data_IF_646127416412
#
_entry.id   IF_646127416412
#
_cell.length_a   1.000
_cell.length_b   1.000
_cell.length_c   1.000
_cell.angle_alpha   90.00
_cell.angle_beta   90.00
_cell.angle_gamma   90.00
#
_symmetry.space_group_name_H-M   'P 1'
#
loop_
_entity.id
_entity.type
_entity.pdbx_description
1 polymer ?
#
# COMPACT_ATOMS: atom_id res chain seq x y z
N UNK A 1 -7.30 -27.99 -1.14
CA UNK A 1 -6.91 -27.81 -2.54
C UNK A 1 -7.45 -27.79 -3.42
N UNK A 2 -8.04 -29.30 -3.66
CA UNK A 2 -8.98 -29.43 -4.87
C UNK A 2 -10.19 -28.53 -4.81
N UNK A 3 -10.84 -28.10 -4.16
CA UNK A 3 -12.05 -27.05 -3.97
C UNK A 3 -11.42 -25.43 -4.57
N UNK A 4 -10.18 -25.47 -4.30
CA UNK A 4 -9.51 -24.11 -5.06
C UNK A 4 -8.88 -24.27 -6.38
N UNK A 5 -8.96 -25.68 -7.41
CA UNK A 5 -8.83 -25.44 -8.52
C UNK A 5 -7.23 -26.11 -8.69
N UNK A 6 -6.51 -26.15 -7.53
CA UNK A 6 -4.99 -26.21 -7.69
C UNK A 6 -4.89 -27.61 -7.68
N UNK A 7 -3.22 -28.20 -8.01
CA UNK A 7 -2.78 -29.06 -8.21
C UNK A 7 -2.49 -30.04 -6.79
N UNK A 8 -2.69 -31.51 -7.12
CA UNK A 8 -2.39 -32.17 -5.33
C UNK A 8 -1.42 -32.06 -5.05
N UNK A 9 -0.03 -31.43 -6.01
CA UNK A 9 1.39 -31.44 -4.99
C UNK A 9 1.35 -30.05 -4.96
N UNK A 10 0.64 -29.12 -5.04
CA UNK A 10 0.87 -27.79 -4.67
C UNK A 10 0.73 -27.15 -3.10
N UNK A 11 2.08 -26.62 -2.72
CA UNK A 11 1.87 -26.48 -1.51
C UNK A 11 0.73 -25.10 -0.96
N UNK A 12 0.07 -25.43 -0.19
CA UNK A 12 -1.00 -24.57 0.19
C UNK A 12 -0.35 -23.04 0.46
N UNK A 13 0.83 -22.86 1.38
CA UNK A 13 1.35 -21.68 1.06
C UNK A 13 1.71 -20.93 0.32
N UNK A 14 1.98 -21.46 -0.84
CA UNK A 14 2.45 -21.02 -2.18
C UNK A 14 1.08 -20.54 -3.08
N UNK A 15 0.05 -21.57 -2.69
CA UNK A 15 -1.11 -21.10 -3.75
C UNK A 15 -1.50 -20.04 -2.62
N UNK A 16 -1.72 -19.88 -1.74
CA UNK A 16 -2.25 -19.00 -0.63
C UNK A 16 -1.02 -17.30 -0.92
N UNK A 17 0.09 -17.40 -1.45
CA UNK A 17 0.98 -16.37 -1.57
C UNK A 17 0.73 -16.07 -3.10
N UNK A 18 0.29 -16.79 -4.07
CA UNK A 18 0.21 -16.60 -5.38
C UNK A 18 -1.45 -15.70 -5.08
N UNK A 19 -2.35 -16.61 -4.42
CA UNK A 19 -3.39 -15.58 -4.53
C UNK A 19 -3.16 -13.62 -3.83
N UNK A 20 -2.57 -14.03 -2.91
CA UNK A 20 -2.32 -12.79 -2.20
C UNK A 20 -1.83 -11.60 -3.25
N UNK A 21 -0.40 -11.95 -4.00
CA UNK A 21 -0.05 -11.56 -5.24
C UNK A 21 -1.29 -11.26 -6.19
N UNK A 22 -2.62 -11.29 -6.24
CA UNK A 22 -3.32 -11.12 -7.37
C UNK A 22 -3.41 -12.25 -8.05
N UNK A 23 -4.60 -11.60 -9.37
CA UNK A 23 -5.06 -12.69 -10.08
C UNK A 23 -4.61 -12.44 -11.50
N UNK A 24 -3.62 -12.73 -12.31
CA UNK A 24 -2.79 -12.09 -13.07
C UNK A 24 -3.72 -12.70 -14.69
N UNK A 25 -3.75 -11.95 -16.03
CA UNK A 25 -3.91 -12.42 -16.80
C UNK A 25 -2.76 -13.38 -17.45
N UNK A 26 -2.88 -14.28 -18.54
CA UNK A 26 -1.43 -15.56 -18.85
C UNK A 26 -0.26 -14.39 -19.59
N UNK A 27 -0.96 -13.14 -19.59
CA UNK A 27 0.17 -12.26 -20.46
C UNK A 27 0.67 -11.35 -19.34
N UNK A 28 0.64 -11.54 -18.19
CA UNK A 28 1.09 -10.59 -16.89
C UNK A 28 1.55 -11.51 -15.80
N UNK A 29 2.00 -12.88 -15.84
CA UNK A 29 2.60 -13.73 -15.14
C UNK A 29 4.61 -13.28 -14.68
N UNK A 30 4.73 -12.54 -15.45
CA UNK A 30 5.88 -11.69 -14.52
C UNK A 30 6.21 -10.65 -14.05
N UNK A 31 4.95 -10.32 -13.96
CA UNK A 31 4.77 -9.43 -12.47
C UNK A 31 3.93 -9.89 -11.77
N UNK A 32 3.28 -10.76 -11.86
CA UNK A 32 2.78 -11.96 -10.79
C UNK A 32 3.99 -12.22 -9.90
N UNK A 33 4.81 -12.94 -10.59
CA UNK A 33 6.33 -13.42 -10.40
C UNK A 33 6.64 -12.96 -9.55
N UNK A 34 7.18 -11.50 -9.63
CA UNK A 34 7.82 -10.62 -8.90
C UNK A 34 7.11 -10.20 -7.66
N UNK A 35 5.73 -10.15 -7.61
CA UNK A 35 5.03 -9.69 -6.71
C UNK A 35 5.13 -10.90 -5.65
N UNK A 36 5.41 -12.18 -6.40
CA UNK A 36 4.99 -13.76 -5.31
C UNK A 36 6.44 -13.34 -4.70
N UNK A 37 7.85 -12.86 -5.50
CA UNK A 37 8.81 -13.23 -5.25
C UNK A 37 8.65 -11.82 -3.86
N UNK A 38 8.61 -10.85 -3.78
CA UNK A 38 8.58 -10.34 -2.69
C UNK A 38 7.76 -10.52 -1.77
N UNK A 39 6.43 -10.81 -1.62
CA UNK A 39 5.59 -11.51 -0.65
C UNK A 39 6.32 -12.54 0.01
N UNK A 40 7.01 -13.68 -0.52
CA UNK A 40 8.11 -14.77 0.04
C UNK A 40 9.23 -13.93 0.49
N UNK A 41 9.46 -13.30 0.20
CA UNK A 41 10.71 -12.34 0.83
C UNK A 41 10.59 -11.53 1.95
N UNK A 42 9.21 -10.74 2.08
CA UNK A 42 9.32 -10.36 2.88
C UNK A 42 8.68 -11.32 4.38
N UNK A 43 7.99 -12.97 4.23
CA UNK A 43 7.98 -13.92 4.55
C UNK A 43 9.02 -14.31 5.56
N UNK A 44 9.54 -14.42 4.39
CA UNK A 44 10.87 -15.08 4.97
C UNK A 44 12.04 -14.17 6.16
N UNK A 45 12.03 -12.68 5.92
CA UNK A 45 12.69 -12.19 6.56
C UNK A 45 12.02 -11.91 8.20
N UNK A 46 10.41 -12.57 8.18
CA UNK A 46 9.96 -12.35 9.81
C UNK A 46 10.78 -13.90 10.05
N UNK A 47 10.95 -14.88 9.38
CA UNK A 47 11.47 -16.06 9.68
C UNK A 47 10.05 -16.94 9.89
N UNK A 48 8.93 -16.80 9.45
CA UNK A 48 7.73 -17.80 9.82
C UNK A 48 7.82 -18.74 9.41
N UNK A 49 7.15 -19.65 9.77
CA UNK A 49 7.20 -21.36 9.85
C UNK A 49 5.99 -21.06 8.25
N UNK A 50 6.43 -22.07 7.65
CA UNK A 50 5.05 -22.37 6.63
C UNK A 50 4.12 -22.68 6.79
N UNK A 51 2.71 -22.57 5.95
CA UNK A 51 1.55 -23.25 6.79
C UNK A 51 1.67 -24.68 6.12
N UNK A 52 2.47 -24.82 5.42
CA UNK A 52 2.08 -26.35 4.53
C UNK A 52 2.96 -27.14 5.60
N UNK A 53 4.68 -26.66 6.20
CA UNK A 53 5.13 -27.35 7.07
C UNK A 53 4.25 -27.55 8.32
N UNK A 54 3.77 -26.72 8.71
CA UNK A 54 2.76 -26.94 10.07
C UNK A 54 1.77 -28.09 10.08
N UNK A 55 0.98 -27.92 8.70
CA UNK A 55 -0.03 -29.06 8.72
C UNK A 55 0.74 -30.20 8.37
N UNK A 56 1.94 -30.58 7.77
CA UNK A 56 2.49 -31.87 7.19
C UNK A 56 2.78 -32.58 8.35
N UNK A 57 3.23 -31.62 9.53
CA UNK A 57 4.05 -31.90 10.86
C UNK A 57 2.68 -32.21 11.47
N UNK A 58 1.55 -32.03 12.31
CA UNK A 58 0.63 -32.40 12.64
C UNK A 58 -0.18 -33.48 12.05
N UNK A 59 -0.29 -33.53 10.74
CA UNK A 59 -0.95 -35.10 10.19
C UNK A 59 0.19 -35.58 10.40
N UNK A 60 1.67 -35.78 10.24
CA UNK A 60 2.57 -36.62 10.88
C UNK A 60 2.46 -37.32 12.31
N UNK A 61 2.19 -35.99 13.09
CA UNK A 61 1.66 -36.78 14.54
C UNK A 61 0.64 -37.94 14.53
N UNK A 62 -0.59 -36.84 13.63
CA UNK A 62 -1.74 -38.25 13.91
C UNK A 62 -0.98 -39.51 13.25
N UNK A 63 -0.44 -39.59 11.85
CA UNK A 63 -0.04 -40.92 11.71
C UNK A 63 0.70 -41.63 13.00
N UNK A 64 1.87 -41.02 13.76
CA UNK A 64 2.58 -41.01 14.94
C UNK A 64 1.41 -42.10 16.10
N UNK A 65 0.57 -41.46 16.12
CA UNK A 65 -0.56 -42.37 16.94
C UNK A 65 -1.09 -42.98 16.47
N UNK A 66 -1.05 -43.44 15.72
CA UNK A 66 -1.51 -44.55 14.98
C UNK A 66 -0.67 -45.36 14.19
N UNK A 67 0.39 -45.59 15.30
CA UNK A 67 1.57 -46.51 15.24
C UNK A 67 3.02 -46.54 14.23
N UNK A 68 2.67 -45.16 13.41
CA UNK A 68 3.79 -44.96 12.31
C UNK A 68 5.08 -44.32 13.61
N UNK A 69 6.07 -44.30 12.91
CA UNK A 69 7.73 -44.03 13.45
C UNK A 69 7.37 -42.22 13.11
N UNK A 70 7.95 -41.53 14.45
CA UNK A 70 8.33 -40.52 14.14
C UNK A 70 9.63 -39.72 13.57
N UNK A 71 9.53 -39.13 12.65
CA UNK A 71 10.23 -38.32 11.48
C UNK A 71 11.26 -36.87 12.38
N UNK A 72 12.01 -37.39 13.26
CA UNK A 72 12.79 -36.89 14.00
C UNK A 72 13.57 -35.66 12.56
N UNK A 73 13.45 -35.55 11.32
CA UNK A 73 14.03 -34.84 10.41
C UNK A 73 13.42 -33.49 10.11
N UNK A 74 12.12 -33.79 10.33
CA UNK A 74 10.85 -32.49 10.25
C UNK A 74 10.89 -32.04 11.60
N UNK A 75 11.08 -32.66 12.64
CA UNK A 75 11.18 -31.47 13.75
C UNK A 75 12.58 -30.83 14.20
N UNK A 76 13.39 -31.73 13.40
CA UNK A 76 14.66 -30.68 13.26
C UNK A 76 14.35 -29.03 12.33
N UNK A 77 13.56 -29.54 11.45
CA UNK A 77 13.44 -28.67 10.42
C UNK A 77 12.57 -27.27 11.25
N UNK A 78 11.68 -27.83 11.70
CA UNK A 78 10.95 -27.01 12.45
C UNK A 78 11.87 -25.86 13.83
N UNK A 79 12.53 -26.99 14.23
CA UNK A 79 13.13 -26.72 15.65
C UNK A 79 14.20 -25.10 14.63
N UNK A 80 15.08 -25.75 14.12
CA UNK A 80 15.67 -24.81 12.65
C UNK A 80 15.51 -23.53 13.05
N UNK A 81 14.23 -23.44 12.06
CA UNK A 81 13.47 -22.12 11.61
C UNK A 81 13.20 -21.43 13.27
N UNK A 82 12.52 -22.31 14.26
CA UNK A 82 12.36 -21.51 15.02
C UNK A 82 13.91 -20.78 16.11
N UNK A 83 14.79 -21.31 16.02
CA UNK A 83 15.71 -21.05 16.63
C UNK A 83 17.20 -20.28 15.63
N UNK A 84 16.44 -20.03 14.91
CA UNK A 84 17.12 -18.63 13.55
C UNK A 84 16.61 -17.55 14.21
N UNK A 85 15.32 -17.39 14.91
CA UNK A 85 14.74 -16.13 15.62
C UNK A 85 15.85 -15.46 17.12
N UNK A 86 16.59 -14.75 16.13
CA UNK A 86 16.98 -13.98 17.75
C UNK A 86 16.49 -13.19 18.52
N UNK A 87 16.49 -13.38 19.73
CA UNK A 87 15.80 -11.96 20.76
C UNK A 87 17.20 -11.01 21.20
N UNK A 88 16.56 -10.05 21.01
CA UNK A 88 17.31 -9.00 21.55
C UNK A 88 17.44 -9.34 23.01
N UNK A 89 18.94 -9.03 23.44
CA UNK A 89 19.12 -9.49 25.02
C UNK A 89 18.29 -9.02 25.80
N UNK A 90 17.35 -8.67 26.55
CA UNK A 90 16.54 -7.71 27.67
C UNK A 90 17.58 -7.81 28.72
N UNK A 91 17.85 -6.17 28.79
CA UNK A 91 18.30 -5.86 30.05
C UNK A 91 17.97 -5.72 31.59
N UNK A 92 16.56 -6.12 31.15
CA UNK A 92 15.60 -6.15 32.32
C UNK A 92 15.44 -7.91 32.71
N UNK A 93 15.59 -7.41 34.30
CA UNK A 93 14.86 -8.39 34.88
C UNK A 93 13.99 -9.05 34.69
N UNK A 94 13.43 -10.07 34.98
CA UNK A 94 11.48 -11.09 34.67
C UNK A 94 10.45 -10.03 35.59
N UNK A 95 11.28 -9.20 36.78
CA UNK A 95 10.68 -8.81 37.91
C UNK A 95 10.07 -6.85 37.25
N UNK A 96 11.16 -6.66 36.87
CA UNK A 96 11.14 -5.40 35.81
C UNK A 96 10.49 -5.61 34.70
N UNK A 97 10.70 -6.70 33.84
CA UNK A 97 9.95 -6.61 32.38
C UNK A 97 8.28 -6.88 32.70
N UNK A 98 8.18 -7.47 33.51
CA UNK A 98 6.91 -7.84 34.72
C UNK A 98 6.44 -6.78 34.55
N UNK A 99 6.83 -5.00 35.43
CA UNK A 99 6.73 -4.08 36.12
C UNK A 99 6.50 -2.83 34.58
N UNK A 100 7.30 -2.99 33.50
CA UNK A 100 7.44 -2.47 32.40
C UNK A 100 6.70 -2.92 31.15
N UNK A 101 5.81 -4.32 31.29
CA UNK A 101 5.04 -4.71 30.36
C UNK A 101 3.57 -4.08 30.97
N UNK A 102 3.24 -2.54 30.05
CA UNK A 102 1.67 -3.13 30.26
C UNK A 102 1.23 -3.34 29.68
N UNK A 103 0.31 -5.01 30.23
CA UNK A 103 -0.78 -6.00 29.39
C UNK A 103 -0.08 -7.30 29.31
N UNK A 104 -0.23 -7.98 28.07
CA UNK A 104 0.33 -9.12 28.01
C UNK A 104 1.66 -9.62 28.15
N UNK A 105 2.02 -10.54 29.22
CA UNK A 105 3.84 -10.74 28.44
C UNK A 105 3.86 -11.45 27.15
N UNK A 106 3.84 -10.51 26.29
CA UNK A 106 4.21 -11.54 24.74
C UNK A 106 4.96 -12.29 24.78
N UNK A 107 6.26 -11.92 25.25
CA UNK A 107 7.72 -13.21 24.82
C UNK A 107 7.19 -14.47 25.58
N UNK A 108 6.52 -14.53 26.68
CA UNK A 108 6.21 -15.76 27.31
C UNK A 108 5.74 -16.43 26.05
N UNK A 109 5.17 -15.98 24.86
CA UNK A 109 4.78 -16.91 23.73
C UNK A 109 5.45 -17.31 23.08
N UNK A 110 6.90 -16.43 22.97
CA UNK A 110 7.93 -16.70 21.44
C UNK A 110 8.93 -17.42 22.61
N UNK A 111 9.23 -17.72 23.71
CA UNK A 111 9.82 -18.18 24.55
C UNK A 111 9.14 -19.88 24.96
N UNK A 112 8.13 -19.67 25.20
CA UNK A 112 7.28 -21.10 24.59
C UNK A 112 7.98 -22.23 23.52
N UNK A 113 7.49 -20.84 22.13
CA UNK A 113 7.96 -22.09 21.00
C UNK A 113 9.35 -22.30 20.97
N UNK A 114 10.04 -20.79 21.42
CA UNK A 114 11.87 -21.45 21.15
C UNK A 114 11.68 -22.59 22.14
N UNK A 115 11.73 -22.87 22.88
CA UNK A 115 11.47 -24.16 24.19
C UNK A 115 10.69 -25.26 23.93
N UNK A 116 10.23 -25.33 22.54
CA UNK A 116 9.41 -26.71 22.06
C UNK A 116 10.69 -27.63 21.61
N UNK A 117 10.76 -28.44 22.38
CA UNK A 117 11.54 -29.64 21.76
C UNK A 117 10.48 -30.66 21.32
N UNK A 118 10.10 -30.77 20.38
CA UNK A 118 8.86 -32.10 20.08
C UNK A 118 9.51 -33.26 20.40
N UNK A 119 10.54 -34.17 19.58
CA UNK A 119 11.15 -35.21 19.65
C UNK A 119 10.79 -36.00 21.41
N UNK A 120 11.36 -34.86 22.00
CA UNK A 120 11.28 -34.71 23.45
C UNK A 120 9.62 -35.12 24.19
N UNK A 121 9.12 -34.52 23.86
CA UNK A 121 7.30 -34.38 23.79
C UNK A 121 7.13 -35.56 23.19
N UNK A 122 7.28 -36.54 22.01
CA UNK A 122 6.60 -37.37 21.32
C UNK A 122 7.61 -38.58 21.92
N UNK A 123 7.99 -39.02 22.37
CA UNK A 123 9.21 -39.79 23.59
C UNK A 123 8.24 -40.42 24.64
N UNK A 124 8.12 -38.83 25.47
CA UNK A 124 7.11 -39.19 26.90
C UNK A 124 5.94 -39.43 26.42
N UNK A 125 5.09 -39.09 25.51
CA UNK A 125 3.32 -39.00 24.78
C UNK A 125 3.59 -41.00 24.06
N UNK A 126 5.30 -41.34 24.16
CA UNK A 126 5.00 -42.69 23.33
C UNK A 126 3.92 -43.76 24.22
N UNK A 127 3.23 -44.33 23.41
CA UNK A 127 2.40 -45.35 23.46
C UNK A 127 0.73 -44.92 24.32
N UNK A 128 0.33 -43.30 24.04
CA UNK A 128 -0.81 -43.07 24.57
C UNK A 128 -1.25 -41.91 23.53
N UNK A 129 -1.50 -42.76 22.69
CA UNK A 129 -2.55 -42.18 21.24
C UNK A 129 -3.18 -40.48 21.20
N UNK A 130 -4.17 -40.32 22.31
CA UNK A 130 -4.04 -39.00 23.25
C UNK A 130 -3.48 -37.74 23.53
N UNK A 131 -2.41 -38.75 24.36
CA UNK A 131 -1.35 -37.37 24.65
C UNK A 131 -0.50 -37.12 23.37
N UNK A 132 -0.58 -37.78 22.23
CA UNK A 132 0.06 -37.53 20.87
C UNK A 132 -0.54 -36.67 20.12
N UNK A 133 -1.85 -36.67 20.14
CA UNK A 133 -2.54 -35.55 19.27
C UNK A 133 -2.62 -34.68 20.13
N UNK A 134 -2.94 -34.43 21.71
CA UNK A 134 -2.31 -33.20 22.07
C UNK A 134 -1.35 -32.40 22.07
N UNK A 135 -0.32 -32.87 21.84
CA UNK A 135 1.00 -32.26 20.85
C UNK A 135 0.97 -31.45 20.09
N UNK A 136 -0.32 -31.70 18.94
CA UNK A 136 -0.47 -30.73 17.89
C UNK A 136 -1.10 -29.57 18.65
N UNK A 137 -1.97 -28.78 19.74
CA UNK A 137 -1.96 -28.10 20.03
C UNK A 137 -0.66 -26.81 20.46
N UNK A 138 0.54 -27.11 20.72
CA UNK A 138 2.07 -26.65 20.59
C UNK A 138 1.98 -25.67 19.77
N UNK A 139 1.33 -26.05 18.38
CA UNK A 139 1.30 -25.45 16.68
C UNK A 139 0.05 -24.03 16.73
N UNK A 140 -0.90 -24.06 17.29
CA UNK A 140 -1.42 -23.57 17.49
C UNK A 140 -0.68 -21.79 17.19
N UNK A 141 -0.04 -21.57 18.33
CA UNK A 141 0.89 -20.52 18.37
C UNK A 141 1.49 -19.84 17.27
N UNK A 142 2.08 -21.13 16.39
CA UNK A 142 2.75 -21.16 15.27
C UNK A 142 2.48 -20.79 13.94
N UNK A 143 0.99 -21.31 13.83
CA UNK A 143 -0.18 -21.43 13.12
C UNK A 143 -0.15 -19.96 12.99
N UNK A 144 -1.23 -18.72 14.26
CA UNK A 144 -0.90 -17.64 14.60
C UNK A 144 -0.17 -16.63 13.59
N UNK A 145 1.52 -17.17 13.86
CA UNK A 145 2.31 -15.83 13.84
C UNK A 145 2.54 -16.43 12.16
N UNK A 146 1.99 -17.05 11.28
CA UNK A 146 1.99 -17.44 10.28
C UNK A 146 1.13 -16.97 9.28
N UNK A 147 0.09 -17.07 9.76
CA UNK A 147 -1.75 -15.96 9.27
C UNK A 147 -1.98 -14.91 9.65
N UNK A 148 -1.18 -14.32 10.77
CA UNK A 148 -0.68 -13.12 10.92
C UNK A 148 0.46 -12.38 9.70
N UNK A 149 1.29 -13.09 10.00
CA UNK A 149 2.25 -12.83 8.50
C UNK A 149 1.63 -12.38 7.64
N UNK A 150 1.08 -13.60 6.92
CA UNK A 150 0.40 -13.18 5.84
C UNK A 150 -0.55 -12.13 5.40
N UNK A 151 -1.04 -11.37 6.09
CA UNK A 151 -1.76 -10.44 6.63
C UNK A 151 -0.88 -9.00 6.26
N UNK A 152 0.27 -9.45 6.99
CA UNK A 152 1.49 -8.20 7.32
C UNK A 152 2.10 -8.24 6.18
N UNK A 153 2.34 -9.25 5.45
CA UNK A 153 3.17 -8.75 3.91
C UNK A 153 2.16 -8.76 2.62
N UNK A 154 0.68 -9.18 2.98
CA UNK A 154 -0.17 -8.15 1.99
C UNK A 154 -0.14 -6.95 2.24
N UNK A 155 -0.61 -6.11 3.27
CA UNK A 155 -0.48 -5.42 3.43
C UNK A 155 0.63 -4.01 3.78
N UNK A 156 1.49 -4.63 3.70
CA UNK A 156 2.83 -4.08 4.29
C UNK A 156 3.28 -2.51 2.83
N UNK A 157 3.62 -1.78 3.52
CA UNK A 157 4.07 -0.74 2.61
C UNK A 157 5.30 -0.22 1.78
N UNK A 158 4.96 0.66 0.42
CA UNK A 158 6.20 0.43 0.32
C UNK A 158 7.44 0.81 0.67
N UNK A 159 8.64 -0.04 0.31
CA UNK A 159 9.84 -0.44 1.44
C UNK A 159 9.66 -2.06 2.05
N UNK A 160 9.01 -1.62 3.12
CA UNK A 160 8.50 -2.58 4.40
C UNK A 160 9.80 -2.67 4.88
N UNK A 161 10.98 -2.01 5.18
CA UNK A 161 12.08 -1.82 6.18
C UNK A 161 12.06 -2.72 7.75
N UNK A 162 10.46 -2.20 8.18
CA UNK A 162 10.25 -2.43 9.76
C UNK A 162 9.81 -4.35 9.55
N UNK A 163 9.22 -4.27 8.81
CA UNK A 163 9.11 -5.97 8.52
C UNK A 163 10.37 -6.42 7.86
N UNK A 164 11.66 -5.56 7.61
CA UNK A 164 12.55 -6.43 6.89
C UNK A 164 13.50 -6.84 7.71
N UNK A 165 13.70 -5.68 8.67
CA UNK A 165 14.50 -5.26 9.83
C UNK A 165 14.23 -5.83 11.03
N UNK A 166 13.50 -6.28 11.41
CA UNK A 166 12.43 -6.78 12.66
C UNK A 166 12.23 -8.17 12.64
N UNK A 167 12.39 -9.51 12.73
CA UNK A 167 12.19 -10.71 12.39
C UNK A 167 10.61 -11.20 13.35
N UNK A 168 11.38 -10.23 14.68
CA UNK A 168 10.13 -10.88 15.64
C UNK A 168 8.56 -9.89 15.74
N UNK A 169 9.02 -8.76 14.87
CA UNK A 169 7.63 -8.15 14.71
C UNK A 169 6.35 -8.24 14.51
N UNK A 170 6.18 -9.43 13.22
CA UNK A 170 4.95 -10.08 13.71
C UNK A 170 4.42 -11.24 14.45
N UNK A 171 5.21 -11.50 14.94
CA UNK A 171 5.23 -12.92 16.34
C UNK A 171 4.50 -12.10 17.55
N UNK A 172 5.34 -11.15 17.67
CA UNK A 172 5.54 -9.77 18.86
C UNK A 172 4.13 -8.92 18.58
N UNK A 173 3.08 -9.19 17.79
CA UNK A 173 1.77 -8.63 18.14
C UNK A 173 1.01 -8.88 19.30
N UNK A 174 0.43 -7.94 19.61
CA UNK A 174 -0.51 -8.17 21.46
C UNK A 174 -1.97 -7.99 20.65
N UNK A 175 -2.71 -8.54 20.32
CA UNK A 175 -3.90 -8.22 19.99
C UNK A 175 -4.47 -7.80 21.32
N UNK A 176 -4.14 -7.69 22.51
CA UNK A 176 -4.87 -7.96 23.77
C UNK A 176 -4.63 -6.00 24.31
N UNK A 177 -3.44 -6.11 24.39
CA UNK A 177 -2.74 -4.93 25.00
C UNK A 177 -2.91 -4.62 26.21
N UNK A 178 -2.55 -3.61 26.70
CA UNK A 178 -2.92 -3.07 28.32
C UNK A 178 -4.01 -2.88 28.96
N UNK A 179 -5.22 -3.05 27.70
CA UNK A 179 -6.60 -2.92 28.44
C UNK A 179 -7.76 -4.00 28.16
N UNK A 180 -7.72 -4.91 28.50
CA UNK A 180 -8.51 -6.58 28.45
C UNK A 180 -10.28 -5.49 27.71
N UNK A 181 -10.57 -4.54 27.71
CA UNK A 181 -11.62 -4.08 27.26
C UNK A 181 -11.96 -3.98 25.94
N UNK A 182 -10.66 -3.67 25.36
CA UNK A 182 -10.78 -3.57 23.84
C UNK A 182 -10.28 -4.26 22.74
N UNK A 183 -10.47 -5.66 22.68
CA UNK A 183 -9.98 -6.56 21.89
C UNK A 183 -10.48 -5.95 20.15
N UNK A 184 -11.03 -5.17 19.78
CA UNK A 184 -11.55 -4.61 18.82
C UNK A 184 -10.78 -2.93 18.21
N UNK A 185 -10.00 -2.90 19.07
CA UNK A 185 -9.38 -0.90 19.08
C UNK A 185 -8.39 -1.48 17.75
N UNK A 186 -8.49 0.03 16.92
CA UNK A 186 -7.54 0.09 15.56
C UNK A 186 -5.80 -0.17 16.14
N UNK A 187 -5.41 -0.91 15.46
CA UNK A 187 -3.34 -1.55 15.44
C UNK A 187 -3.08 0.17 15.85
N UNK A 188 -2.11 -0.25 16.46
CA UNK A 188 -0.75 0.75 16.90
C UNK A 188 0.29 0.42 17.27
N UNK A 189 1.64 1.15 16.75
CA UNK A 189 2.67 0.33 17.23
C UNK A 189 2.90 1.56 18.78
N UNK A 190 3.07 0.53 19.54
CA UNK A 190 4.05 0.40 20.78
C UNK A 190 5.21 -0.31 21.25
N UNK A 191 5.40 0.58 22.47
CA UNK A 191 6.82 0.22 22.51
C UNK A 191 7.88 0.91 21.67
N UNK A 192 8.07 2.17 21.32
CA UNK A 192 9.17 2.65 20.38
C UNK A 192 9.93 3.28 20.87
N UNK A 193 11.81 3.23 21.20
CA UNK A 193 12.59 3.76 21.49
C UNK A 193 12.74 2.69 22.96
N UNK A 194 12.09 1.61 22.73
CA UNK A 194 12.77 1.00 23.97
C UNK A 194 13.63 0.15 23.81
N UNK A 195 14.63 -0.32 24.62
CA UNK A 195 16.16 -1.31 23.80
C UNK A 195 15.05 -2.63 23.64
N UNK A 196 14.10 -3.05 24.67
CA UNK A 196 13.91 -4.85 24.63
C UNK A 196 13.09 -4.88 23.27
N UNK A 197 12.36 -3.60 23.07
CA UNK A 197 11.14 -4.27 21.80
C UNK A 197 11.84 -4.21 20.67
N UNK A 198 13.10 -4.47 19.80
CA UNK A 198 13.68 -4.36 18.77
C UNK A 198 12.96 -3.37 17.63
N UNK A 199 12.27 -2.37 18.25
CA UNK A 199 12.01 -1.11 17.45
C UNK A 199 10.19 -1.07 17.24
N UNK A 200 9.84 -2.02 18.56
CA UNK A 200 8.72 -1.28 18.89
C UNK A 200 7.89 -3.08 18.37
N UNK A 201 6.16 -3.23 18.77
CA UNK A 201 5.40 -3.75 18.59
C UNK A 201 3.90 -3.52 18.16
N UNK A 202 3.29 -4.19 16.98
CA UNK A 202 1.72 -3.99 17.09
C UNK A 202 0.84 -4.08 17.87
N UNK A 203 0.06 -3.38 18.83
CA UNK A 203 -0.98 -3.23 19.74
C UNK A 203 -2.40 -3.46 18.92
N UNK A 204 -3.42 -3.94 19.28
CA UNK A 204 -5.02 -3.52 18.48
C UNK A 204 -5.40 -5.41 17.76
N UNK A 205 -6.67 -5.04 17.33
CA UNK A 205 -7.15 -5.84 16.29
C UNK A 205 -6.28 -5.63 15.24
N UNK A 206 -6.44 -6.84 14.24
CA UNK A 206 -5.91 -6.45 12.02
C UNK A 206 -6.78 -5.48 11.58
N UNK A 207 -8.11 -4.78 12.16
CA UNK A 207 -9.07 -4.15 11.45
C UNK A 207 -8.38 -2.49 11.47
N UNK A 208 -7.58 -2.22 10.49
CA UNK A 208 -6.62 -1.48 10.25
C UNK A 208 -5.28 -1.16 10.11
N UNK A 209 -5.10 -2.49 9.69
CA UNK A 209 -3.43 -2.68 9.62
C UNK A 209 -2.49 -1.81 8.68
N UNK A 210 -3.25 -2.21 7.49
CA UNK A 210 -2.58 -1.62 6.64
C UNK A 210 -2.19 -0.02 6.58
N UNK A 211 -3.08 1.03 7.22
CA UNK A 211 -3.02 2.57 8.25
C UNK A 211 -1.75 2.22 8.65
N UNK A 212 -1.49 1.29 10.16
CA UNK A 212 -0.86 1.38 11.45
C UNK A 212 0.44 0.62 10.74
N UNK A 213 0.62 -0.47 9.59
CA UNK A 213 1.64 -0.86 8.91
C UNK A 213 2.32 0.36 8.70
N UNK A 214 1.60 1.47 7.70
CA UNK A 214 2.06 2.44 6.83
C UNK A 214 3.07 3.42 8.02
N UNK A 215 1.66 3.84 9.14
CA UNK A 215 2.34 4.54 10.19
C UNK A 215 3.44 4.07 10.61
N UNK A 216 3.87 3.04 10.75
CA UNK A 216 5.12 2.55 11.64
C UNK A 216 6.39 2.51 10.61
N UNK A 217 5.82 2.22 9.09
CA UNK A 217 7.49 2.81 7.95
C UNK A 217 7.33 4.06 7.90
N UNK A 218 6.86 4.80 8.35
CA UNK A 218 7.15 6.35 7.62
C UNK A 218 8.42 6.83 8.62
N UNK A 219 8.28 6.11 10.33
CA UNK A 219 9.70 6.31 10.55
C UNK A 219 10.57 6.12 10.12
N UNK A 220 11.00 5.11 8.95
CA UNK A 220 12.38 4.75 8.13
C UNK A 220 12.26 5.25 7.25
N UNK A 221 11.44 5.98 6.40
CA UNK A 221 11.94 7.33 5.66
C UNK A 221 12.86 7.98 5.63
N UNK A 222 14.06 7.80 5.12
CA UNK A 222 15.11 8.79 5.22
C UNK A 222 14.84 9.91 4.22
N UNK A 223 14.44 11.16 4.75
CA UNK A 223 14.28 12.00 3.40
C UNK A 223 15.50 12.68 3.05
N UNK A 224 15.62 12.85 1.71
CA UNK A 224 16.35 13.50 0.91
C UNK A 224 16.81 14.79 1.29
N UNK A 225 15.84 15.65 1.95
CA UNK A 225 15.87 17.15 2.01
C UNK A 225 16.05 17.50 3.81
N UNK A 226 16.25 18.39 4.24
CA UNK A 226 16.31 18.62 5.58
C UNK A 226 15.33 18.79 6.46
N UNK A 227 14.01 19.17 5.76
CA UNK A 227 12.97 19.05 5.98
C UNK A 227 12.12 18.20 5.87
N UNK A 228 11.30 17.17 6.89
CA UNK A 228 10.45 16.02 5.94
C UNK A 228 10.40 15.48 7.44
N UNK A 229 8.90 14.66 7.31
CA UNK A 229 8.24 14.09 7.98
C UNK A 229 7.41 15.14 9.25
N UNK A 230 6.87 16.51 8.80
CA UNK A 230 5.26 16.56 9.72
C UNK A 230 3.85 16.30 9.32
N UNK A 231 3.93 15.37 8.21
CA UNK A 231 2.89 14.73 7.80
C UNK A 231 2.46 13.01 8.59
N UNK A 232 1.79 13.10 9.55
CA UNK A 232 2.28 11.96 10.60
C UNK A 232 0.81 10.87 9.83
N UNK A 233 -0.57 11.25 9.39
CA UNK A 233 -1.64 11.36 9.14
C UNK A 233 -1.51 10.87 7.11
N UNK A 234 -1.24 11.82 6.53
CA UNK A 234 -0.93 11.99 5.24
C UNK A 234 -0.43 10.92 4.18
N UNK A 235 1.50 10.57 5.31
CA UNK A 235 1.73 9.65 4.51
C UNK A 235 1.74 8.54 4.44
N UNK A 236 1.16 7.73 5.54
CA UNK A 236 0.29 6.74 5.80
C UNK A 236 -0.71 6.42 4.91
N UNK A 237 -1.58 7.61 4.66
CA UNK A 237 -2.85 7.19 3.48
C UNK A 237 -2.27 7.48 2.13
N UNK A 238 -1.45 8.23 1.50
CA UNK A 238 -0.42 7.59 0.51
C UNK A 238 -0.07 6.79 0.12
N UNK A 239 0.82 6.20 1.08
CA UNK A 239 1.11 4.68 1.23
C UNK A 239 0.28 3.40 1.10
N UNK A 240 -0.69 3.57 1.38
CA UNK A 240 -1.98 2.64 1.38
C UNK A 240 -2.42 2.53 0.32
N UNK A 241 -2.95 4.13 -0.17
CA UNK A 241 -3.48 4.54 -1.44
C UNK A 241 -2.40 3.90 -2.97
N UNK A 242 -1.47 3.29 -2.35
CA UNK A 242 -0.19 2.97 -3.19
C UNK A 242 -0.27 1.36 -3.74
N UNK A 243 -0.49 0.54 -2.41
CA UNK A 243 -0.30 -0.51 -1.90
C UNK A 243 -2.03 -1.57 -2.20
N UNK A 244 -2.93 -0.73 -1.52
CA UNK A 244 -4.04 -1.42 -1.83
C UNK A 244 -4.98 -1.59 -2.87
N UNK A 245 -4.97 -0.89 -4.06
CA UNK A 245 -5.45 -0.61 -5.35
C UNK A 245 -4.91 -1.80 -5.95
N UNK A 246 -5.20 -2.47 -6.69
CA UNK A 246 -4.41 -3.40 -8.10
C UNK A 246 -4.98 -3.38 -9.22
N UNK A 247 -3.56 -3.39 -10.03
CA UNK A 247 -3.75 -2.76 -12.00
C UNK A 247 -4.43 -4.19 -12.14
N UNK A 248 -4.64 -5.77 -12.02
CA UNK A 248 -5.19 -6.45 -12.32
C UNK A 248 -5.77 -6.44 -13.62
N UNK A 249 -5.70 -7.14 -15.08
CA UNK A 249 -6.56 -6.86 -15.87
C UNK A 249 -7.11 -5.36 -16.28
N UNK A 250 -6.54 -4.54 -15.53
CA UNK A 250 -6.63 -3.39 -15.92
C UNK A 250 -6.32 -2.72 -17.68
N UNK A 251 -7.18 -2.55 -18.44
CA UNK A 251 -6.92 -1.78 -19.93
C UNK A 251 -5.83 -0.95 -20.10
N UNK A 252 -4.96 -0.85 -21.31
CA UNK A 252 -4.78 0.46 -21.54
C UNK A 252 -5.62 1.51 -21.92
N UNK A 253 -6.50 1.21 -22.20
CA UNK A 253 -7.93 2.19 -22.39
C UNK A 253 -8.59 2.75 -21.36
N UNK A 254 -8.30 2.13 -20.33
CA UNK A 254 -9.13 2.47 -19.08
C UNK A 254 -7.92 3.52 -18.70
N UNK A 255 -6.59 3.07 -18.29
CA UNK A 255 -5.51 4.31 -18.03
C UNK A 255 -5.51 5.55 -19.23
N UNK A 256 -5.64 5.15 -20.27
CA UNK A 256 -5.77 6.31 -20.94
C UNK A 256 -6.94 7.39 -21.15
N UNK A 257 -8.17 6.73 -21.00
CA UNK A 257 -9.62 7.34 -20.34
C UNK A 257 -9.16 8.17 -19.13
N UNK A 258 -8.51 7.96 -18.66
CA UNK A 258 -7.92 8.66 -17.03
C UNK A 258 -7.11 10.33 -17.82
N UNK A 259 -6.16 9.78 -18.34
CA UNK A 259 -5.09 10.90 -18.86
C UNK A 259 -5.75 11.75 -20.01
N UNK A 260 -6.53 11.32 -20.88
CA UNK A 260 -7.69 12.06 -21.45
C UNK A 260 -8.42 12.67 -20.59
N UNK A 261 -8.69 12.61 -19.64
CA UNK A 261 -9.78 13.94 -18.74
C UNK A 261 -8.87 14.56 -18.06
N UNK A 262 -8.01 14.01 -17.62
CA UNK A 262 -6.66 15.53 -17.06
C UNK A 262 -6.28 16.05 -18.14
N UNK A 263 -5.85 15.83 -19.59
CA UNK A 263 -5.51 16.86 -20.43
C UNK A 263 -6.64 17.84 -21.25
N UNK A 264 -8.20 17.18 -21.07
CA UNK A 264 -8.75 17.77 -21.27
C UNK A 264 -9.00 19.45 -19.72
N UNK A 265 -9.40 18.81 -18.78
CA UNK A 265 -8.94 19.65 -17.95
C UNK A 265 -8.31 20.42 -17.83
N UNK A 266 -6.64 20.30 -18.30
CA UNK A 266 -5.73 21.67 -18.67
C UNK A 266 -6.07 22.38 -20.10
N UNK A 267 -6.47 21.73 -21.35
CA UNK A 267 -7.20 22.29 -22.05
C UNK A 267 -8.46 23.51 -21.35
N UNK A 268 -9.08 23.42 -20.73
CA UNK A 268 -10.45 24.26 -20.12
C UNK A 268 -9.77 24.87 -19.63
N UNK A 269 -8.68 24.78 -18.58
CA UNK A 269 -8.16 25.72 -17.76
C UNK A 269 -7.29 26.62 -18.62
N UNK A 270 -6.71 26.53 -19.89
CA UNK A 270 -6.23 26.95 -20.30
C UNK A 270 -6.67 28.01 -21.78
N UNK A 271 -7.97 27.59 -22.25
CA UNK A 271 -8.91 27.90 -23.07
C UNK A 271 -9.70 28.85 -22.00
N UNK A 272 -10.00 28.84 -20.92
CA UNK A 272 -10.93 29.73 -19.70
C UNK A 272 -9.83 31.23 -19.67
N UNK A 273 -8.52 30.85 -20.07
CA UNK A 273 -7.38 32.36 -19.88
C UNK A 273 -7.65 33.49 -20.81
N UNK A 274 -8.45 33.21 -21.87
CA UNK A 274 -8.89 34.45 -22.62
C UNK A 274 -10.23 34.05 -23.29
N UNK A 275 -11.09 32.91 -22.91
CA UNK A 275 -12.41 33.03 -23.07
C UNK A 275 -13.49 33.41 -21.63
N UNK A 276 -13.83 34.56 -21.37
CA UNK A 276 -14.52 35.02 -20.10
C UNK A 276 -15.57 34.38 -20.11
N UNK A 277 -16.39 33.75 -21.37
CA UNK A 277 -17.38 32.68 -20.88
C UNK A 277 -17.41 30.91 -20.48
N UNK A 278 -16.45 30.61 -20.97
CA UNK A 278 -16.11 29.25 -20.62
C UNK A 278 -15.40 29.93 -19.32
N UNK A 279 -14.41 30.38 -18.76
CA UNK A 279 -14.34 30.81 -17.42
C UNK A 279 -15.67 31.09 -16.84
N UNK A 280 -16.29 31.99 -17.15
CA UNK A 280 -18.13 31.14 -16.30
C UNK A 280 -18.51 30.40 -16.21
N UNK A 281 -18.47 29.23 -16.76
CA UNK A 281 -18.81 28.00 -17.14
C UNK A 281 -18.06 26.69 -15.83
N UNK A 282 -16.62 26.97 -15.94
CA UNK A 282 -15.83 26.46 -15.21
C UNK A 282 -15.87 27.15 -13.64
N UNK A 283 -15.94 28.23 -13.46
CA UNK A 283 -15.49 28.66 -12.11
C UNK A 283 -16.81 27.91 -11.07
N UNK A 284 -17.91 27.70 -11.39
CA UNK A 284 -18.44 27.12 -10.37
C UNK A 284 -18.54 25.80 -10.40
N UNK A 285 -17.64 25.10 -10.58
CA UNK A 285 -17.46 23.57 -10.96
C UNK A 285 -16.27 23.83 -10.16
N UNK A 286 -15.31 24.30 -10.16
CA UNK A 286 -13.83 24.60 -9.38
C UNK A 286 -14.22 24.85 -7.83
N UNK A 287 -15.25 25.91 -7.95
CA UNK A 287 -15.64 27.13 -6.61
C UNK A 287 -16.02 25.54 -5.45
N UNK A 288 -16.61 24.57 -6.09
CA UNK A 288 -17.40 23.14 -5.24
C UNK A 288 -16.34 22.54 -4.20
N UNK A 289 -14.69 22.97 -5.06
CA UNK A 289 -13.76 22.05 -4.74
C UNK A 289 -12.03 22.96 -4.18
N UNK A 290 -12.31 24.54 -4.59
CA UNK A 290 -11.29 25.48 -4.24
C UNK A 290 -11.79 26.47 -3.59
N UNK A 291 -10.90 26.68 -2.38
CA UNK A 291 -11.23 28.05 -1.65
C UNK A 291 -10.95 29.16 -2.43
N UNK A 292 -11.89 30.24 -1.97
CA UNK A 292 -11.83 31.16 -2.71
C UNK A 292 -10.27 32.07 -3.25
N UNK A 293 -9.52 31.84 -2.52
CA UNK A 293 -8.16 32.67 -2.30
C UNK A 293 -7.83 31.45 -3.87
N UNK A 294 -8.23 30.58 -3.43
CA UNK A 294 -6.96 29.79 -4.98
C UNK A 294 -7.71 29.56 -6.02
N UNK A 295 -8.81 29.90 -6.31
CA UNK A 295 -9.53 30.26 -7.59
C UNK A 295 -9.05 31.82 -8.07
N UNK A 296 -9.04 32.54 -6.91
CA UNK A 296 -8.57 33.82 -6.95
C UNK A 296 -7.28 33.57 -7.91
N UNK A 297 -6.42 32.93 -7.18
CA UNK A 297 -4.95 32.45 -8.06
C UNK A 297 -4.83 32.16 -9.31
N UNK A 298 -5.68 31.28 -9.64
CA UNK A 298 -5.94 30.76 -10.44
C UNK A 298 -6.33 31.42 -11.93
N UNK A 299 -7.08 32.50 -11.43
CA UNK A 299 -7.44 33.74 -12.52
C UNK A 299 -6.57 34.48 -12.53
N UNK A 300 -5.69 35.29 -11.83
CA UNK A 300 -4.79 35.99 -11.43
C UNK A 300 -3.53 35.74 -12.62
N UNK A 301 -3.25 34.44 -12.39
CA UNK A 301 -2.00 33.93 -12.91
C UNK A 301 -2.68 33.37 -14.77
N UNK A 302 -3.94 32.80 -14.86
CA UNK A 302 -4.28 33.29 -16.16
C UNK A 302 -4.35 34.06 -16.81
N UNK A 303 -4.80 35.13 -16.33
CA UNK A 303 -4.52 36.95 -16.67
C UNK A 303 -3.27 37.48 -16.58
N UNK A 304 -2.09 36.91 -15.62
CA UNK A 304 -0.61 37.11 -15.85
C UNK A 304 0.13 36.21 -16.70
N UNK A 305 -0.54 35.82 -17.85
CA UNK A 305 -0.43 34.68 -19.10
C UNK A 305 0.23 33.42 -18.43
N UNK A 306 0.77 33.18 -16.97
CA UNK A 306 1.31 32.22 -16.87
C UNK A 306 0.23 30.63 -16.28
N UNK A 307 -0.65 30.76 -17.22
CA UNK A 307 -1.54 29.24 -17.38
C UNK A 307 -0.72 28.30 -16.92
N UNK A 308 0.57 27.68 -17.18
CA UNK A 308 1.27 26.70 -16.55
C UNK A 308 1.33 26.71 -15.34
N UNK A 309 1.40 27.26 -14.69
CA UNK A 309 1.76 27.40 -13.43
C UNK A 309 0.04 27.58 -12.30
N UNK A 310 -0.74 28.27 -13.11
CA UNK A 310 -2.15 27.97 -12.98
C UNK A 310 -2.57 26.27 -12.53
N UNK A 311 -2.16 25.62 -13.77
CA UNK A 311 -3.08 24.49 -14.04
C UNK A 311 -1.59 23.14 -13.03
N UNK A 312 -0.48 23.67 -12.84
CA UNK A 312 0.36 22.99 -11.71
C UNK A 312 0.30 23.62 -10.34
N UNK A 313 -0.68 24.47 -10.02
CA UNK A 313 -1.47 24.38 -9.12
C UNK A 313 -2.44 24.09 -8.45
N UNK A 314 -3.25 23.23 -9.74
CA UNK A 314 -4.10 22.49 -9.54
C UNK A 314 -4.68 20.63 -9.38
N UNK A 315 -4.84 20.30 -8.51
CA UNK A 315 -4.63 18.56 -7.86
C UNK A 315 -4.85 17.81 -9.30
N UNK A 316 -4.58 16.78 -9.21
CA UNK A 316 -5.11 15.92 -10.53
C UNK A 316 -6.68 15.23 -10.04
N UNK A 317 -6.97 15.22 -8.24
CA UNK A 317 -8.78 14.96 -8.70
C UNK A 317 -9.39 16.33 -9.16
N UNK A 318 -9.00 17.49 -8.48
CA UNK A 318 -9.54 18.42 -8.70
C UNK A 318 -9.57 18.68 -10.63
N UNK A 319 -8.76 18.15 -11.36
CA UNK A 319 -8.75 18.50 -12.47
C UNK A 319 -10.05 17.50 -13.34
N UNK A 320 -9.48 16.37 -12.68
CA UNK A 320 -10.15 15.02 -13.09
C UNK A 320 -11.84 15.40 -13.13
N UNK A 321 -12.05 16.00 -11.98
CA UNK A 321 -13.58 15.77 -11.39
C UNK A 321 -13.70 17.30 -12.35
N UNK A 322 -13.07 18.68 -12.77
CA UNK A 322 -13.46 19.51 -13.57
C UNK A 322 -13.97 18.78 -14.81
N UNK A 323 -12.88 18.32 -15.86
CA UNK A 323 -13.34 17.51 -16.71
C UNK A 323 -14.25 16.94 -17.25
N UNK A 324 -14.95 15.96 -15.97
CA UNK A 324 -15.53 14.89 -15.62
C UNK A 324 -17.29 15.67 -16.01
N UNK A 325 -17.28 16.61 -15.28
CA UNK A 325 -18.28 17.50 -14.87
C UNK A 325 -18.48 18.38 -15.52
N UNK A 326 -17.34 19.10 -16.50
CA UNK A 326 -17.81 20.27 -17.49
C UNK A 326 -18.27 19.22 -18.93
N UNK A 327 -18.03 18.17 -19.05
CA UNK A 327 -17.86 17.13 -20.00
C UNK A 327 -19.24 16.14 -20.29
N UNK A 328 -20.29 16.04 -19.02
CA UNK A 328 -21.24 15.76 -18.42
C UNK A 328 -21.90 17.35 -18.69
N UNK A 329 -22.09 18.12 -18.70
CA UNK A 329 -23.21 19.45 -18.58
C UNK A 329 -23.02 20.21 -19.57
N UNK A 330 -21.72 20.06 -20.33
CA UNK A 330 -21.24 21.49 -21.55
C UNK A 330 -20.11 20.26 -22.47
N UNK A 331 -21.22 19.12 -23.12
CA UNK A 331 -20.49 18.25 -24.06
C UNK A 331 -20.38 19.23 -25.54
N UNK A 332 -21.00 20.14 -25.85
CA UNK A 332 -20.53 21.14 -27.02
C UNK A 332 -19.73 21.91 -27.31
N UNK A 333 -19.21 22.51 -26.02
CA UNK A 333 -18.09 23.62 -25.41
C UNK A 333 -16.46 22.39 -25.43
N UNK A 334 -16.71 21.06 -24.89
CA UNK A 334 -16.18 20.25 -24.47
C UNK A 334 -15.37 19.92 -25.82
N UNK A 335 -16.33 19.77 -26.99
CA UNK A 335 -15.77 19.47 -27.86
C UNK A 335 -15.17 20.76 -28.70
N UNK A 336 -15.52 21.61 -28.44
CA UNK A 336 -14.97 22.87 -29.43
C UNK A 336 -13.92 23.40 -28.57
N UNK A 337 -13.45 23.36 -27.12
CA UNK A 337 -11.88 23.35 -26.70
C UNK A 337 -11.26 22.32 -26.83
N UNK A 338 -11.86 20.90 -26.61
CA UNK A 338 -11.45 19.60 -26.83
C UNK A 338 -11.44 18.70 -27.37
N UNK A 339 -11.79 19.05 -28.84
CA UNK A 339 -12.28 18.44 -29.75
C UNK A 339 -11.43 17.12 -30.14
N UNK A 340 -10.30 16.58 -30.21
CA UNK A 340 -9.56 15.47 -30.59
C UNK A 340 -9.79 14.69 -28.88
N UNK A 341 -9.22 15.24 -27.66
CA UNK A 341 -9.21 14.15 -26.72
C UNK A 341 -11.16 14.55 -26.46
N UNK A 342 -12.10 15.24 -26.47
CA UNK A 342 -13.00 14.58 -25.73
C UNK A 342 -14.06 13.93 -27.04
N UNK A 343 -13.42 14.04 -28.30
CA UNK A 343 -14.19 13.31 -29.36
C UNK A 343 -13.47 11.39 -28.83
N UNK A 344 -12.49 11.37 -28.78
CA UNK A 344 -11.94 10.45 -28.10
C UNK A 344 -12.41 9.65 -26.46
N UNK A 345 -12.69 10.48 -25.78
CA UNK A 345 -13.56 10.23 -24.57
C UNK A 345 -14.86 9.36 -25.00
N UNK A 346 -15.31 10.35 -25.67
CA UNK A 346 -16.97 10.22 -26.02
C UNK A 346 -17.12 8.89 -26.57
N UNK A 347 -15.97 8.62 -27.74
CA UNK A 347 -16.09 7.36 -28.43
C UNK A 347 -15.48 5.73 -27.34
N UNK A 348 -14.67 6.19 -26.62
CA UNK A 348 -14.61 4.85 -26.12
C UNK A 348 -15.62 5.31 -24.86
N UNK A 349 -16.42 5.85 -24.00
CA UNK A 349 -17.92 5.66 -23.41
C UNK A 349 -18.54 4.81 -24.24
N UNK A 350 -18.71 5.25 -25.47
CA UNK A 350 -19.77 4.72 -26.52
C UNK A 350 -19.31 3.10 -26.82
N UNK A 351 -17.94 2.44 -27.12
CA UNK A 351 -17.46 1.22 -27.28
C UNK A 351 -17.71 0.45 -26.41
N UNK A 352 -17.96 1.12 -24.94
CA UNK A 352 -18.21 0.29 -23.55
C UNK A 352 -18.68 1.34 -22.12
N UNK A 353 -19.93 1.34 -22.32
CA UNK A 353 -20.57 2.15 -20.97
C UNK A 353 -20.03 1.98 -19.59
N UNK A 354 -20.42 0.36 -19.48
CA UNK A 354 -19.91 -0.20 -18.64
C UNK A 354 -18.43 -0.17 -18.00
N UNK A 355 -17.47 -0.58 -19.03
CA UNK A 355 -15.95 -0.41 -18.68
C UNK A 355 -15.72 0.74 -18.66
N UNK A 356 -16.08 2.55 -19.24
CA UNK A 356 -15.74 3.73 -19.06
C UNK A 356 -16.51 4.30 -17.64
N UNK A 357 -17.42 3.55 -16.95
CA UNK A 357 -18.17 4.38 -16.28
C UNK A 357 -17.26 5.09 -14.94
N UNK A 358 -17.54 6.09 -14.51
CA UNK A 358 -16.78 6.64 -14.00
C UNK A 358 -16.73 6.15 -12.65
N UNK A 359 -17.41 5.22 -12.21
CA UNK A 359 -17.59 4.42 -10.77
C UNK A 359 -16.69 3.62 -10.83
N UNK A 360 -16.57 2.64 -12.22
CA UNK A 360 -15.57 1.57 -12.03
C UNK A 360 -13.91 2.40 -12.06
N UNK A 361 -13.94 3.46 -13.32
CA UNK A 361 -12.38 4.08 -12.90
C UNK A 361 -11.97 4.82 -12.08
N UNK A 362 -12.90 5.25 -10.83
CA UNK A 362 -13.05 5.37 -9.39
C UNK A 362 -12.49 4.37 -8.34
N UNK A 363 -13.16 2.85 -9.05
CA UNK A 363 -12.91 1.66 -8.01
C UNK A 363 -11.69 1.27 -9.06
N UNK A 364 -10.54 1.85 -9.81
CA UNK A 364 -9.11 1.62 -10.45
C UNK A 364 -8.37 2.64 -9.67
N UNK A 365 -8.40 3.62 -9.88
CA UNK A 365 -7.44 4.82 -10.11
C UNK A 365 -7.55 5.65 -8.52
N UNK A 366 -8.95 5.41 -8.19
CA UNK A 366 -9.41 6.13 -6.40
C UNK A 366 -8.58 5.73 -5.57
N UNK A 367 -8.34 5.70 -4.26
CA UNK A 367 -7.88 5.15 -2.99
C UNK A 367 -8.98 4.84 -1.76
N UNK A 368 -8.58 4.37 -0.76
CA UNK A 368 -8.90 3.54 0.45
C UNK A 368 -9.50 4.89 1.13
N UNK A 369 -10.68 5.01 1.65
CA UNK A 369 -11.30 5.87 2.69
C UNK A 369 -11.74 5.02 4.19
N UNK A 370 -11.13 4.34 4.73
CA UNK A 370 -11.53 3.61 5.54
C UNK A 370 -12.12 4.41 7.07
N UNK A 371 -11.96 5.74 7.03
CA UNK A 371 -12.26 6.77 8.01
C UNK A 371 -13.46 8.08 7.29
N UNK A 372 -13.69 7.67 6.56
CA UNK A 372 -14.41 8.73 5.47
C UNK A 372 -15.79 7.43 5.20
N UNK A 373 -15.05 6.92 4.61
CA UNK A 373 -16.37 5.64 4.00
C UNK A 373 -16.82 4.78 4.73
N UNK A 374 -15.69 3.97 5.71
CA UNK A 374 -15.50 2.89 6.40
C UNK A 374 -15.31 1.57 5.57
N UNK A 375 -15.17 1.74 4.57
CA UNK A 375 -14.32 0.66 3.24
C UNK A 375 -12.85 0.56 3.08
N UNK A 376 -12.03 -0.19 2.96
CA UNK A 376 -11.15 -0.63 2.20
C UNK A 376 -11.30 -0.03 0.20
N UNK A 377 -12.41 -0.29 0.21
CA UNK A 377 -12.71 -0.21 -1.32
C UNK A 377 -12.37 1.19 -1.94
N UNK A 378 -11.56 1.16 -2.93
CA UNK A 378 -10.79 2.41 -3.59
C UNK A 378 -11.99 3.15 -4.42
N UNK A 379 -12.15 4.36 -4.37
CA UNK A 379 -12.91 5.24 -4.60
C UNK A 379 -12.63 6.51 -4.78
N UNK A 380 -13.51 7.86 -5.41
CA UNK A 380 -13.30 9.05 -5.64
C UNK A 380 -14.30 9.84 -4.96
N UNK A 381 -14.49 9.88 -3.69
CA UNK A 381 -15.44 10.90 -2.76
C UNK A 381 -15.62 12.33 -3.61
N UNK A 382 -14.74 13.01 -4.09
CA UNK A 382 -14.69 13.68 -4.78
C UNK A 382 -15.27 14.89 -3.62
N UNK A 383 -14.41 15.00 -2.58
CA UNK A 383 -14.29 16.04 -1.93
C UNK A 383 -13.55 17.12 -1.66
N UNK A 384 -13.80 18.18 -1.39
CA UNK A 384 -12.44 19.53 -1.24
C UNK A 384 -11.26 19.13 0.00
N UNK A 385 -10.36 19.69 -0.74
CA UNK A 385 -8.87 19.14 0.24
C UNK A 385 -9.61 19.71 1.94
N UNK A 386 -9.37 18.83 2.91
CA UNK A 386 -9.79 19.28 4.25
C UNK A 386 -8.42 19.90 4.82
N UNK A 387 -8.42 21.43 5.32
CA UNK A 387 -7.59 22.16 6.07
C UNK A 387 -6.92 21.23 7.36
N UNK A 388 -5.88 21.58 7.80
CA UNK A 388 -5.50 21.17 8.88
C UNK A 388 -6.04 21.63 10.36
N UNK A 389 -6.39 20.77 10.91
CA UNK A 389 -7.23 20.60 12.06
C UNK A 389 -6.21 20.73 13.10
N UNK A 390 -5.99 22.06 13.90
CA UNK A 390 -5.39 22.30 15.36
C UNK A 390 -3.48 21.99 15.46
N UNK A 391 -3.24 22.75 13.83
CA UNK A 391 -1.62 22.25 13.32
C UNK A 391 -1.44 20.74 13.36
N UNK A 392 -2.42 19.80 12.99
CA UNK A 392 -1.96 18.12 13.33
C UNK A 392 -2.63 17.62 11.59
N UNK A 393 -1.80 17.44 11.05
CA UNK A 393 -2.67 15.86 9.64
C UNK A 393 -3.61 15.55 10.28
N UNK A 394 -5.02 15.37 10.06
CA UNK A 394 -5.75 14.33 10.62
C UNK A 394 -5.88 13.48 10.03
N UNK A 395 -6.45 12.25 9.60
CA UNK A 395 -6.98 11.07 8.83
C UNK A 395 -8.36 11.15 8.01
N UNK A 396 -8.91 12.36 8.68
CA UNK A 396 -9.21 12.77 7.87
C UNK A 396 -9.08 13.81 6.20
N UNK A 397 -8.13 14.90 7.14
CA UNK A 397 -7.61 15.54 6.42
C UNK A 397 -6.69 14.79 5.05
N UNK A 398 -6.13 13.36 5.23
CA UNK A 398 -5.22 12.75 4.90
C UNK A 398 -6.07 11.75 3.50
N UNK A 399 -7.44 11.62 4.02
CA UNK A 399 -8.38 10.77 3.43
C UNK A 399 -8.74 11.51 1.79
N UNK A 400 -8.93 13.39 2.42
CA UNK A 400 -9.40 13.84 1.56
C UNK A 400 -8.17 14.08 0.12
N UNK A 401 -7.20 13.46 0.17
CA UNK A 401 -6.20 13.62 -0.96
C UNK A 401 -6.42 12.48 -1.83
N UNK A 402 -6.78 12.58 -2.67
CA UNK A 402 -7.48 11.54 -4.29
C UNK A 402 -6.22 11.61 -5.39
N UNK A 403 -5.07 12.38 -5.62
CA UNK A 403 -4.56 12.39 -6.31
C UNK A 403 -3.88 11.47 -6.81
N UNK A 404 -2.82 10.88 -6.23
CA UNK A 404 -1.59 10.13 -5.81
C UNK A 404 -1.50 9.11 -7.40
N UNK A 405 -2.83 8.72 -7.38
CA UNK A 405 -2.71 7.20 -8.35
C UNK A 405 -3.49 7.66 -9.58
N UNK A 406 -4.72 8.63 -9.61
CA UNK A 406 -4.80 9.92 -10.95
C UNK A 406 -3.93 10.25 -11.92
N UNK A 407 -2.58 10.79 -11.29
CA UNK A 407 -1.72 11.16 -11.45
C UNK A 407 -0.69 10.36 -11.75
N UNK A 408 -0.04 9.21 -11.31
CA UNK A 408 0.81 8.35 -11.68
C UNK A 408 0.11 7.20 -12.46
N UNK A 409 -1.44 7.06 -13.08
CA UNK A 409 -2.00 6.47 -14.25
C UNK A 409 -1.55 7.56 -15.68
N UNK A 410 -1.93 8.85 -15.52
CA UNK A 410 -1.36 10.00 -16.23
C UNK A 410 -0.25 9.56 -16.66
N UNK A 411 0.93 9.48 -15.65
CA UNK A 411 2.45 9.60 -16.00
C UNK A 411 2.90 8.65 -16.97
N UNK A 412 2.25 7.34 -16.38
CA UNK A 412 2.10 5.66 -17.08
C UNK A 412 1.88 5.93 -18.35
N UNK A 413 0.65 6.53 -19.01
CA UNK A 413 -0.30 6.49 -20.24
C UNK A 413 1.09 7.21 -21.07
N UNK A 414 1.48 8.60 -20.17
CA UNK A 414 2.28 9.50 -21.13
C UNK A 414 3.54 8.40 -21.69
N UNK A 415 4.18 7.57 -20.30
CA UNK A 415 5.50 6.62 -20.82
C UNK A 415 5.33 5.30 -21.86
N UNK A 416 3.83 5.12 -21.79
CA UNK A 416 3.62 4.04 -22.60
C UNK A 416 3.45 2.84 -21.84
N UNK A 417 3.36 2.73 -20.44
CA UNK A 417 3.61 2.06 -19.49
C UNK A 417 2.51 0.76 -19.14
N UNK A 418 2.39 -0.43 -19.74
CA UNK A 418 1.25 -1.25 -19.27
C UNK A 418 0.56 -0.84 -17.62
N UNK A 419 -0.44 -1.37 -17.75
CA UNK A 419 -1.45 -1.38 -16.59
C UNK A 419 -0.89 -1.84 -15.41
N UNK A 420 -0.52 -2.99 -15.54
CA UNK A 420 0.26 -4.34 -14.93
C UNK A 420 1.09 -3.77 -14.44
N UNK A 421 1.89 -3.14 -14.90
CA UNK A 421 3.09 -2.68 -14.40
C UNK A 421 2.77 -1.59 -13.15
N UNK A 422 1.85 -1.00 -12.58
CA UNK A 422 1.71 -0.09 -11.68
C UNK A 422 1.86 -0.42 -10.61
N UNK A 423 1.37 -2.04 -10.35
CA UNK A 423 1.77 -2.85 -9.24
C UNK A 423 2.55 -2.97 -8.46
N UNK A 424 3.83 -2.64 -9.69
CA UNK A 424 5.23 -2.41 -8.86
C UNK A 424 5.45 -0.92 -9.06
N UNK A 425 5.37 -0.08 -9.92
CA UNK A 425 5.99 1.34 -10.15
C UNK A 425 5.51 2.05 -9.01
N UNK A 426 4.16 2.18 -8.91
CA UNK A 426 3.08 3.33 -8.15
C UNK A 426 3.34 3.40 -6.70
N UNK A 427 4.14 1.96 -5.98
CA UNK A 427 4.46 1.55 -4.66
C UNK A 427 5.61 2.58 -4.62
N UNK A 428 6.62 1.93 -5.80
CA UNK A 428 7.65 2.89 -5.66
C UNK A 428 8.00 4.38 -6.15
N UNK A 429 6.84 4.18 -7.14
CA UNK A 429 6.95 6.13 -7.20
C UNK A 429 6.36 7.28 -6.19
N UNK A 430 5.54 6.03 -5.00
CA UNK A 430 5.02 6.97 -3.94
C UNK A 430 5.80 6.96 -3.28
N UNK A 431 6.57 5.95 -2.48
CA UNK A 431 7.85 5.85 -1.63
C UNK A 431 9.05 7.05 -1.98
N UNK A 432 9.22 7.30 -3.11
CA UNK A 432 10.36 8.37 -3.66
C UNK A 432 9.87 9.49 -3.50
N UNK A 433 8.40 9.61 -4.03
CA UNK A 433 8.03 11.44 -3.77
C UNK A 433 7.74 11.07 -2.38
N UNK A 434 7.71 10.69 -1.50
CA UNK A 434 7.13 10.90 -0.07
C UNK A 434 9.08 10.78 0.66
N UNK A 435 9.86 10.20 0.34
CA UNK A 435 10.97 10.68 0.65
C UNK A 435 11.33 12.02 -0.03
N UNK A 436 11.19 12.58 -0.95
CA UNK A 436 11.36 13.99 -1.49
C UNK A 436 10.61 15.24 -0.85
N UNK A 437 9.63 15.23 0.01
CA UNK A 437 8.79 15.73 0.26
C UNK A 437 9.22 16.92 1.06
N UNK A 438 9.42 18.75 0.80
CA UNK A 438 10.07 19.15 1.29
C UNK A 438 8.92 20.14 1.49
N UNK A 439 8.47 20.03 2.55
CA UNK A 439 7.11 20.95 3.19
C UNK A 439 7.46 22.13 4.35
N UNK A 440 6.87 23.47 4.28
CA UNK A 440 7.32 24.06 5.40
C UNK A 440 6.28 23.83 5.90
N UNK A 441 4.77 23.89 6.20
CA UNK A 441 3.57 23.80 7.04
C UNK A 441 3.15 22.40 6.48
N UNK A 442 1.69 21.91 7.66
CA UNK A 442 0.77 20.52 7.38
C UNK A 442 0.14 21.00 6.18
N UNK A 443 -0.04 22.40 6.28
CA UNK A 443 -1.49 22.29 4.86
C UNK A 443 -0.45 22.90 3.67
N UNK A 444 0.19 22.46 3.36
CA UNK A 444 1.35 22.96 2.01
C UNK A 444 1.69 21.58 1.34
N UNK A 445 0.55 21.56 1.25
CA UNK A 445 0.01 20.30 -0.04
C UNK A 445 0.55 20.21 -1.64
N UNK A 446 0.58 22.03 -1.93
CA UNK A 446 1.46 21.73 -3.12
C UNK A 446 3.27 20.95 -3.46
N UNK A 447 3.56 21.02 -2.14
CA UNK A 447 5.20 20.28 -1.71
C UNK A 447 4.81 19.22 -2.39
N UNK A 448 3.64 18.28 -1.99
CA UNK A 448 3.30 16.74 -2.21
C UNK A 448 3.13 16.68 -3.78
N UNK A 449 2.25 17.93 -4.63
CA UNK A 449 2.32 17.50 -5.84
C UNK A 449 3.27 17.78 -6.54
N UNK A 450 4.32 18.82 -6.05
CA UNK A 450 5.61 19.21 -6.40
C UNK A 450 6.92 18.02 -6.49
N UNK A 451 6.92 17.34 -5.49
CA UNK A 451 7.24 16.08 -5.33
C UNK A 451 7.51 14.73 -6.25
N UNK A 452 5.99 14.77 -6.42
CA UNK A 452 5.78 13.80 -7.54
C UNK A 452 5.64 14.30 -8.97
N UNK A 453 5.89 15.37 -9.55
CA UNK A 453 6.32 15.87 -10.33
C UNK A 453 7.49 15.78 -10.52
N UNK A 454 8.64 16.29 -9.57
CA UNK A 454 10.15 15.78 -9.73
C UNK A 454 10.39 14.21 -9.64
N UNK A 455 9.47 13.63 -9.22
CA UNK A 455 9.39 12.23 -9.28
C UNK A 455 9.44 11.75 -11.08
N UNK A 456 8.20 12.51 -11.19
CA UNK A 456 7.54 12.02 -12.71
C UNK A 456 9.21 12.61 -13.66
N UNK A 457 9.26 13.68 -13.31
CA UNK A 457 10.20 14.33 -14.58
C UNK A 457 11.91 13.49 -14.55
N UNK A 458 12.06 12.74 -13.40
CA UNK A 458 12.77 11.45 -13.46
C UNK A 458 12.78 10.77 -14.54
N UNK A 459 11.53 10.13 -14.37
CA UNK A 459 11.38 8.89 -15.18
C UNK A 459 11.29 9.63 -16.77
N UNK A 460 10.50 10.58 -16.95
CA UNK A 460 10.13 11.18 -18.62
C UNK A 460 11.90 11.43 -18.67
N UNK A 461 12.58 11.79 -18.61
CA UNK A 461 14.40 11.55 -19.07
C UNK A 461 14.72 10.61 -19.30
N UNK A 462 14.37 9.48 -18.39
CA UNK A 462 14.98 8.25 -18.73
C UNK A 462 14.51 7.22 -20.11
N UNK A 463 13.40 8.08 -20.00
CA UNK A 463 12.78 7.02 -21.34
C UNK A 463 13.14 7.99 -22.29
N UNK A 464 13.78 9.14 -22.46
CA UNK A 464 13.72 9.79 -23.65
C UNK A 464 14.90 9.19 -23.86
N UNK A 465 14.85 8.59 -25.30
CA UNK A 465 15.98 7.63 -26.25
C UNK A 465 17.35 9.10 -25.97
N UNK A 466 18.09 8.32 -25.51
CA UNK A 466 19.60 9.10 -25.82
C UNK A 466 20.00 9.37 -26.61
N UNK A 467 19.80 10.90 -26.88
CA UNK A 467 20.45 11.49 -28.25
C UNK A 467 21.62 11.22 -27.80
N UNK A 468 22.20 10.30 -29.40
CA UNK A 468 24.34 9.71 -29.36
C UNK A 468 24.66 10.97 -29.26
N UNK A 469 25.79 11.25 -28.30
CA UNK A 469 26.36 12.51 -28.71
C UNK A 469 27.17 12.40 -29.46
N UNK A 470 27.30 13.88 -30.14
CA UNK A 470 27.95 13.73 -31.35
C UNK A 470 29.33 14.14 -31.34
N UNK A 471 29.30 14.25 -30.04
CA UNK A 471 31.07 14.65 -29.91
C UNK A 471 32.31 13.35 -29.50
N UNK A 472 31.46 11.89 -29.70
CA UNK A 472 32.57 11.00 -29.54
C UNK A 472 32.78 10.44 -31.19
N UNK A 473 32.77 11.01 -32.28
CA UNK A 473 32.83 10.08 -33.79
C UNK A 473 34.13 10.98 -34.22
N UNK A 474 35.21 11.45 -34.07
CA UNK A 474 35.79 12.52 -34.46
C UNK A 474 37.44 12.54 -33.44
N UNK A 475 37.64 11.35 -32.70
CA UNK A 475 39.23 11.01 -32.42
C UNK A 475 39.21 9.56 -32.73
N UNK A 476 39.40 8.56 -33.93
CA UNK A 476 40.28 7.85 -34.76
C UNK A 476 41.10 8.26 -35.65
#
# INVERSE_FOLDING_TARGET
>A
MAATGSSEDESPQDRLIELLAGNPNPNERSIHEEMVRTLNSRFTSQRLVSVKDIFDLADHLERVSRGESFNVAMANRLASRISEVRLPRSSLSSEESNTFAQGTWIEKHIQRQRSMNLSRAVDKARGQPESLLNIRGNFASILRDSLVGLNYIYYSPPGAELIRANPLFVRSHDFFGSQQTRSWSQPRLSGTGWPNSAGGRMVGSLNGLAFALADAEQNFLVPTERQALIWQDLEPQIMIGAVIPRWWGVKREEQHFVALHLRLANLLVAASSVDEELAARIDPILRKRLGPHRLHLLRRLAADGKVREGIDGLTPAERYRLATVFGENYGNDALDVGGPVWRKIAALRESDRERFAYERIAGIFGTPHPALSHTYRSDLLHLPLFPTMMKFSSRIMAESWESTNLYWATLADELHIEPVRLNLLIPEWTQRSIERIFATNLDDWPALLHSMQVVAERYRQQMKPRKADPLRAGQE
#
